data_IF_792045161599
#
_entry.id   IF_792045161599
#
_cell.length_a   1.000
_cell.length_b   1.000
_cell.length_c   1.000
_cell.angle_alpha   90.00
_cell.angle_beta   90.00
_cell.angle_gamma   90.00
#
_symmetry.space_group_name_H-M   'P 1'
#
loop_
_entity.id
_entity.type
_entity.pdbx_description
1 polymer ?
#
# COMPACT_ATOMS: atom_id res chain seq x y z
N UNK A 1 -2.08 -1.12 -23.85
CA UNK A 1 -1.47 -1.15 -22.80
C UNK A 1 -1.21 -2.15 -22.34
N UNK A 2 -0.32 -3.45 -22.30
CA UNK A 2 0.08 -4.83 -22.27
C UNK A 2 -0.68 -5.05 -20.65
N UNK A 3 -1.15 -6.65 -20.70
CA UNK A 3 -1.80 -7.82 -20.39
C UNK A 3 -1.29 -7.61 -18.71
N UNK A 4 -0.02 -7.73 -18.44
CA UNK A 4 0.70 -7.62 -17.65
C UNK A 4 -0.02 -6.35 -16.26
N UNK A 5 0.43 -5.30 -17.36
CA UNK A 5 0.05 -3.73 -16.89
C UNK A 5 -1.26 -3.54 -16.14
N UNK A 6 -2.43 -4.21 -16.83
CA UNK A 6 -3.67 -4.73 -16.99
C UNK A 6 -3.48 -5.42 -15.56
N UNK A 7 -3.62 -6.92 -15.56
CA UNK A 7 -3.66 -7.26 -14.13
C UNK A 7 -2.90 -6.63 -12.98
N UNK A 8 -1.89 -6.06 -13.20
CA UNK A 8 -1.03 -5.01 -12.32
C UNK A 8 -2.10 -3.99 -11.27
N UNK A 9 -3.13 -3.02 -12.09
CA UNK A 9 -3.90 -2.22 -11.84
C UNK A 9 -4.79 -2.93 -11.34
N UNK A 10 -5.70 -3.94 -11.61
CA UNK A 10 -6.63 -4.76 -11.71
C UNK A 10 -6.31 -5.45 -10.09
N UNK A 11 -5.02 -5.68 -9.60
CA UNK A 11 -4.62 -5.98 -8.52
C UNK A 11 -4.46 -4.86 -7.45
N UNK A 12 -3.81 -3.41 -7.80
CA UNK A 12 -3.56 -2.76 -6.89
C UNK A 12 -5.02 -2.82 -6.72
N UNK A 13 -6.09 -2.33 -7.52
CA UNK A 13 -7.76 -2.06 -7.02
C UNK A 13 -8.14 -3.06 -6.40
N UNK A 14 -8.01 -4.26 -6.49
CA UNK A 14 -8.60 -5.30 -5.42
C UNK A 14 -7.39 -5.00 -4.08
N UNK A 15 -6.13 -5.14 -4.13
CA UNK A 15 -5.52 -4.48 -2.47
C UNK A 15 -6.17 -3.81 -1.93
N UNK A 16 -6.73 -2.28 -2.66
CA UNK A 16 -7.36 -0.95 -2.00
C UNK A 16 -8.48 -1.50 -1.17
N UNK A 17 -9.45 -2.06 -2.07
CA UNK A 17 -11.20 -2.40 -1.51
C UNK A 17 -10.69 -3.07 -0.23
N UNK A 18 -9.77 -4.00 -0.16
CA UNK A 18 -9.30 -5.28 0.53
C UNK A 18 -8.89 -4.30 2.09
N UNK A 19 -8.55 -3.46 1.98
CA UNK A 19 -7.55 -2.10 3.08
C UNK A 19 -8.93 -1.52 3.68
N UNK A 20 -9.30 -0.71 2.70
CA UNK A 20 -10.99 0.12 3.29
C UNK A 20 -11.29 -1.17 4.17
N UNK A 21 -11.98 -2.11 3.15
CA UNK A 21 -12.70 -3.35 3.93
C UNK A 21 -12.23 -3.59 5.83
N UNK A 22 -11.05 -3.76 5.97
CA UNK A 22 -10.15 -3.80 7.17
C UNK A 22 -10.00 -2.58 7.89
N UNK A 23 -10.03 -1.47 7.43
CA UNK A 23 -10.17 -0.10 8.21
C UNK A 23 -11.56 0.07 8.89
N UNK A 24 -12.35 -0.08 7.63
CA UNK A 24 -14.13 -0.59 8.09
C UNK A 24 -14.47 -1.69 9.63
N UNK A 25 -13.57 -2.86 9.24
CA UNK A 25 -13.85 -3.85 10.27
C UNK A 25 -13.62 -3.35 11.75
N UNK A 26 -12.10 -2.68 11.35
CA UNK A 26 -11.35 -2.29 12.24
C UNK A 26 -12.07 -1.15 13.47
N UNK A 27 -12.48 0.24 12.55
CA UNK A 27 -13.69 1.02 12.97
C UNK A 27 -14.65 0.39 14.03
N UNK A 28 -15.68 -0.75 13.29
CA UNK A 28 -16.50 -1.12 13.78
C UNK A 28 -15.92 -2.26 15.01
N UNK A 29 -14.87 -3.07 15.20
CA UNK A 29 -14.24 -3.61 16.07
C UNK A 29 -14.06 -2.70 17.48
N UNK A 30 -13.40 -1.41 16.56
CA UNK A 30 -13.05 -0.60 18.41
C UNK A 30 -14.34 -0.18 18.97
N UNK A 31 -15.43 0.31 18.34
CA UNK A 31 -17.01 0.55 18.89
C UNK A 31 -17.43 -0.22 19.91
N UNK A 32 -17.35 -1.90 19.81
CA UNK A 32 -17.62 -2.72 20.55
C UNK A 32 -16.67 -3.33 21.44
N UNK A 33 -15.81 -2.60 21.53
CA UNK A 33 -14.74 -3.23 23.19
C UNK A 33 -14.99 -2.04 24.05
N UNK A 34 -14.66 -2.66 25.04
CA UNK A 34 -15.27 -1.97 26.35
C UNK A 34 -14.25 -1.60 27.28
N UNK A 35 -13.25 -2.55 26.76
CA UNK A 35 -11.58 -2.97 27.45
C UNK A 35 -10.27 -1.58 26.82
N UNK A 36 -10.25 -1.17 27.53
CA UNK A 36 -8.94 -0.02 26.87
C UNK A 36 -7.68 -0.71 27.01
N UNK A 37 -7.54 -1.86 27.56
CA UNK A 37 -6.04 -2.58 27.08
C UNK A 37 -6.64 -3.18 25.91
N UNK A 38 -7.29 -4.33 26.22
CA UNK A 38 -7.32 -4.61 24.31
C UNK A 38 -8.07 -4.04 23.06
N UNK A 39 -8.18 -2.87 23.10
CA UNK A 39 -8.45 -1.08 22.27
C UNK A 39 -7.39 -1.22 21.86
N UNK A 40 -6.25 -0.26 22.79
CA UNK A 40 -5.10 -0.19 22.49
C UNK A 40 -3.83 -0.99 21.87
N UNK A 41 -4.07 -2.59 22.01
CA UNK A 41 -3.37 -3.87 21.64
C UNK A 41 -4.26 -3.97 19.99
N UNK A 42 -5.21 -3.46 19.46
CA UNK A 42 -5.70 -3.51 18.40
C UNK A 42 -5.52 -2.05 17.58
N UNK A 43 -5.76 -0.87 18.40
CA UNK A 43 -5.03 0.18 17.61
C UNK A 43 -3.51 0.09 17.21
N UNK A 44 -2.71 -0.79 18.09
CA UNK A 44 -1.20 -0.55 17.68
C UNK A 44 -1.01 -1.87 16.30
N UNK A 45 -1.49 -3.01 16.55
CA UNK A 45 -1.79 -3.61 15.61
C UNK A 45 -2.08 -2.71 13.70
N UNK A 46 -3.12 -2.16 13.94
CA UNK A 46 -3.88 -1.81 12.74
C UNK A 46 -2.88 -0.71 12.40
N UNK A 47 -2.01 -0.02 13.29
CA UNK A 47 -1.28 0.91 12.78
C UNK A 47 0.30 0.35 12.11
N UNK A 48 0.67 -0.50 12.86
CA UNK A 48 1.25 -1.75 12.10
C UNK A 48 0.59 -2.59 10.82
N UNK A 49 -0.18 -3.09 10.62
CA UNK A 49 -0.71 -3.38 9.06
C UNK A 49 -1.19 -2.35 8.11
N UNK A 50 -1.70 -0.88 8.65
CA UNK A 50 -1.31 0.09 8.12
C UNK A 50 -0.34 0.84 6.91
N UNK A 51 0.87 0.82 8.06
CA UNK A 51 2.49 0.73 7.39
C UNK A 51 2.49 -0.20 6.55
N UNK A 52 2.63 -1.76 6.67
CA UNK A 52 3.00 -2.97 6.11
C UNK A 52 1.96 -2.68 4.30
N UNK A 53 0.52 -1.98 4.75
CA UNK A 53 -0.26 -2.02 3.18
C UNK A 53 0.42 -1.04 2.52
N UNK A 54 0.61 0.46 3.28
CA UNK A 54 1.04 1.84 2.47
C UNK A 54 2.75 1.29 1.76
N UNK A 55 3.65 0.77 2.79
CA UNK A 55 4.99 0.00 2.09
C UNK A 55 4.65 -0.66 0.80
N UNK A 56 3.98 -1.53 0.48
CA UNK A 56 3.51 -2.62 -0.51
C UNK A 56 2.81 -1.83 -1.47
N UNK A 57 2.09 -0.66 -1.33
CA UNK A 57 1.38 -0.36 -2.08
C UNK A 57 2.66 0.82 -3.02
N UNK A 58 3.44 1.31 -2.32
CA UNK A 58 4.55 1.75 -2.89
C UNK A 58 5.43 1.01 -3.82
N UNK A 59 5.51 -0.68 -3.29
CA UNK A 59 6.29 -1.11 -4.40
C UNK A 59 5.40 -1.78 -5.56
N UNK A 60 4.07 -1.62 -5.77
CA UNK A 60 3.39 -1.96 -6.91
C UNK A 60 3.21 -0.61 -7.76
N UNK A 61 3.09 0.63 -6.96
CA UNK A 61 3.50 1.65 -8.11
C UNK A 61 5.10 1.87 -8.42
N UNK A 62 5.65 1.58 -7.94
CA UNK A 62 6.99 1.54 -8.88
C UNK A 62 7.23 0.85 -9.57
N UNK A 63 6.16 -0.70 -9.74
CA UNK A 63 6.14 -1.95 -10.56
C UNK A 63 5.47 -1.30 -11.35
N UNK A 64 4.57 -0.40 -11.44
CA UNK A 64 3.42 0.38 -12.19
C UNK A 64 3.90 1.34 -12.72
N UNK A 65 4.70 2.10 -12.44
CA UNK A 65 5.11 3.23 -12.83
C UNK A 65 6.81 3.24 -13.32
N UNK A 66 7.34 2.07 -13.61
CA UNK A 66 8.68 1.76 -14.53
C UNK A 66 9.12 2.22 -15.61
N UNK A 67 9.36 3.22 -15.71
CA UNK A 67 9.79 3.80 -17.03
C UNK A 67 10.15 3.31 -18.27
N UNK A 68 10.38 2.17 -17.52
CA UNK A 68 10.82 0.95 -19.24
C UNK A 68 9.51 0.95 -19.99
N UNK A 69 8.58 0.69 -18.87
CA UNK A 69 6.82 0.28 -19.28
C UNK A 69 6.50 1.12 -19.97
N UNK A 70 5.62 1.21 -21.56
CA UNK A 70 5.36 2.69 -22.61
C UNK A 70 4.32 2.73 -22.38
N UNK A 71 3.63 1.42 -21.67
CA UNK A 71 1.77 0.92 -21.69
C UNK A 71 1.63 2.22 -21.34
N UNK A 72 1.62 2.63 -19.76
CA UNK A 72 0.70 3.74 -19.21
C UNK A 72 1.60 5.14 -19.93
N UNK A 73 0.69 6.48 -19.75
CA UNK A 73 0.42 7.23 -20.60
C UNK A 73 -0.85 8.32 -18.81
N UNK A 74 0.53 9.18 -18.47
CA UNK A 74 0.09 10.18 -17.23
C UNK A 74 -0.40 11.37 -17.85
N UNK A 75 0.17 11.40 -19.66
CA UNK A 75 -0.23 13.29 -20.24
C UNK A 75 -0.69 12.74 -21.33
N UNK A 76 -1.33 13.36 -22.01
CA UNK A 76 -1.15 13.41 -23.91
C UNK A 76 -0.02 13.35 -24.34
N UNK A 77 1.02 14.51 -23.79
CA UNK A 77 1.95 14.37 -23.97
C UNK A 77 2.76 13.02 -24.15
N UNK A 78 3.86 12.72 -25.13
CA UNK A 78 4.44 11.86 -24.57
C UNK A 78 5.62 11.73 -23.62
N UNK A 79 6.53 12.82 -23.94
CA UNK A 79 7.93 13.18 -23.37
C UNK A 79 7.59 13.93 -21.91
N UNK A 80 6.01 14.37 -21.66
CA UNK A 80 5.48 15.20 -20.23
C UNK A 80 5.23 14.13 -19.25
N UNK A 81 4.54 12.83 -20.00
CA UNK A 81 3.99 11.67 -19.55
C UNK A 81 5.08 10.74 -19.11
N UNK A 82 6.25 10.90 -19.99
CA UNK A 82 7.69 10.07 -19.81
C UNK A 82 7.96 10.75 -18.48
N UNK A 83 8.15 11.77 -18.13
CA UNK A 83 9.25 12.32 -17.22
C UNK A 83 8.05 12.45 -16.12
N UNK A 84 6.86 12.49 -16.44
CA UNK A 84 6.15 12.11 -14.83
C UNK A 84 6.06 10.77 -14.18
N UNK A 85 6.35 9.69 -14.98
CA UNK A 85 7.01 8.62 -14.83
C UNK A 85 7.91 8.25 -13.98
N UNK A 86 9.06 8.96 -14.30
CA UNK A 86 10.36 9.17 -13.86
C UNK A 86 10.07 10.05 -12.47
N UNK A 87 9.40 10.29 -12.79
CA UNK A 87 9.12 11.42 -11.20
C UNK A 87 8.89 10.58 -10.40
N UNK A 88 7.44 9.71 -10.52
CA UNK A 88 6.64 9.24 -9.79
C UNK A 88 7.30 8.18 -9.27
N UNK A 89 7.92 7.20 -10.32
CA UNK A 89 9.38 6.30 -9.93
C UNK A 89 10.08 6.55 -8.96
N UNK A 90 10.70 7.80 -9.32
CA UNK A 90 11.92 8.15 -8.21
C UNK A 90 11.38 8.52 -6.70
N UNK A 91 10.57 9.15 -6.81
CA UNK A 91 9.71 9.12 -5.53
C UNK A 91 8.98 8.02 -4.54
N UNK A 92 8.39 7.04 -5.68
CA UNK A 92 8.07 5.87 -4.89
C UNK A 92 9.88 4.86 -4.07
N UNK A 93 10.82 4.87 -5.35
CA UNK A 93 12.00 4.98 -4.81
C UNK A 93 12.46 5.09 -3.37
N UNK A 94 12.16 6.66 -3.30
CA UNK A 94 12.56 7.70 -1.79
C UNK A 94 11.38 6.83 -1.30
N UNK A 95 10.64 7.39 -1.06
CA UNK A 95 9.52 6.72 -0.20
C UNK A 95 10.01 5.43 0.05
N UNK A 96 10.11 4.05 -0.38
CA UNK A 96 10.37 2.77 -0.13
C UNK A 96 12.18 2.77 0.94
N UNK A 97 13.03 3.66 0.49
CA UNK A 97 14.06 3.94 1.24
C UNK A 97 13.96 4.57 2.64
N UNK A 98 12.87 5.58 2.81
CA UNK A 98 12.39 5.90 3.87
C UNK A 98 11.81 5.39 5.06
N UNK A 99 11.08 4.33 4.53
CA UNK A 99 9.83 3.56 5.22
C UNK A 99 10.59 2.92 6.64
N UNK A 100 9.91 3.21 7.75
CA UNK A 100 10.13 2.70 8.94
C UNK A 100 10.06 0.70 8.98
N UNK A 101 10.78 0.07 8.69
CA UNK A 101 11.61 -1.35 8.24
C UNK A 101 11.49 -1.89 9.96
N UNK A 102 12.11 -1.53 10.79
CA UNK A 102 11.48 -1.97 12.18
C UNK A 102 9.88 -2.38 12.27
N UNK A 103 8.98 -1.69 11.89
CA UNK A 103 7.93 -1.24 12.48
C UNK A 103 6.89 -2.61 11.36
N UNK A 104 7.42 -2.31 9.78
CA UNK A 104 6.94 -3.09 8.83
C UNK A 104 7.54 -4.60 8.60
N UNK A 105 8.49 -5.09 9.87
CA UNK A 105 9.58 -6.24 10.12
C UNK A 105 7.91 -7.18 11.17
N UNK A 106 7.28 -6.69 11.71
CA UNK A 106 6.12 -6.80 12.78
C UNK A 106 5.41 -7.38 12.19
N UNK A 107 4.86 -7.04 10.79
CA UNK A 107 3.57 -6.98 10.52
C UNK A 107 3.25 -8.43 10.63
N UNK A 108 4.12 -9.63 10.07
CA UNK A 108 4.38 -10.89 9.81
C UNK A 108 4.12 -11.59 11.75
N UNK A 109 4.31 -11.28 12.00
CA UNK A 109 4.34 -11.56 13.94
C UNK A 109 2.99 -11.76 14.40
N UNK A 110 2.35 -9.82 14.22
CA UNK A 110 1.03 -9.19 14.30
C UNK A 110 -0.07 -9.98 14.08
N UNK A 111 0.09 -10.74 12.17
CA UNK A 111 -0.84 -11.32 11.69
C UNK A 111 -1.00 -12.68 11.99
N UNK A 112 0.06 -13.82 12.83
CA UNK A 112 -0.15 -14.86 13.17
C UNK A 112 -0.68 -14.96 14.64
N UNK A 113 -0.69 -14.03 15.39
CA UNK A 113 -1.05 -13.82 16.63
C UNK A 113 -2.88 -12.84 16.56
N UNK A 114 -3.34 -13.26 15.09
CA UNK A 114 -4.67 -13.01 15.21
C UNK A 114 -5.96 -14.10 15.72
N UNK A 115 -5.58 -15.00 16.31
CA UNK A 115 -5.99 -16.49 16.43
C UNK A 115 -5.80 -16.15 18.12
#
# INVERSE_FOLDING_TARGET
MNTFVKYLLYFIIFVKIIFILTIIRYKITLSYIKDDKKAEKIKQRNEVFHEFFVFLTYILLILLFNPMNKDIRLDKDHTNSHHLQVVVFALGIVQLLNFDYPTILKAPVELIHTF
#
